data_IF_807997259266
#
_entry.id   IF_807997259266
#
_cell.length_a   1.000
_cell.length_b   1.000
_cell.length_c   1.000
_cell.angle_alpha   90.00
_cell.angle_beta   90.00
_cell.angle_gamma   90.00
#
_symmetry.space_group_name_H-M   'P 1'
#
loop_
_entity.id
_entity.type
_entity.pdbx_description
1 polymer ?
#
# COMPACT_ATOMS: atom_id res chain seq x y z
N UNK A 1 -28.01 6.57 -64.50
CA UNK A 1 -28.83 6.14 -63.16
C UNK A 1 -27.65 7.30 -61.77
N UNK A 2 -28.13 8.67 -62.29
CA UNK A 2 -29.36 9.28 -61.60
C UNK A 2 -28.54 9.50 -60.12
N UNK A 3 -28.23 10.46 -59.49
CA UNK A 3 -27.51 11.17 -58.29
C UNK A 3 -28.37 10.93 -57.35
N UNK A 4 -27.57 11.06 -56.20
CA UNK A 4 -28.26 11.98 -55.43
C UNK A 4 -27.19 12.65 -53.73
N UNK A 5 -27.20 14.11 -53.56
CA UNK A 5 -26.11 14.90 -52.83
C UNK A 5 -27.37 15.08 -51.75
N UNK A 6 -26.29 15.36 -50.48
CA UNK A 6 -27.24 16.12 -49.14
C UNK A 6 -28.18 15.54 -48.36
N UNK A 7 -28.33 15.87 -47.12
CA UNK A 7 -27.33 17.14 -46.60
C UNK A 7 -26.98 16.91 -45.11
N UNK A 8 -26.14 18.13 -45.04
CA UNK A 8 -25.94 18.31 -43.54
C UNK A 8 -27.11 18.51 -42.47
N UNK A 9 -26.80 18.15 -41.43
CA UNK A 9 -27.39 19.13 -40.60
C UNK A 9 -27.01 19.21 -39.37
N UNK A 10 -26.26 20.74 -39.22
CA UNK A 10 -25.38 21.66 -37.84
C UNK A 10 -26.74 21.44 -37.21
N UNK A 11 -26.03 21.11 -35.83
CA UNK A 11 -26.83 22.08 -34.33
C UNK A 11 -25.40 21.95 -33.46
N UNK A 12 -25.02 23.16 -33.47
CA UNK A 12 -24.31 23.50 -32.86
C UNK A 12 -24.94 23.72 -31.05
N UNK A 13 -24.58 23.30 -30.07
CA UNK A 13 -25.49 23.18 -28.91
C UNK A 13 -24.13 24.98 -28.26
N UNK A 14 -25.02 25.71 -27.91
CA UNK A 14 -24.99 27.35 -27.63
C UNK A 14 -24.11 26.80 -26.31
N UNK A 15 -22.48 27.60 -26.38
CA UNK A 15 -22.30 27.65 -25.12
C UNK A 15 -22.43 28.61 -24.28
N UNK A 16 -23.54 28.20 -23.31
CA UNK A 16 -23.94 28.74 -22.21
C UNK A 16 -22.50 28.54 -21.45
N UNK A 17 -21.82 29.81 -21.48
CA UNK A 17 -21.01 30.59 -20.26
C UNK A 17 -21.67 31.21 -19.34
N UNK A 18 -22.24 30.40 -18.05
CA UNK A 18 -22.46 30.55 -16.62
C UNK A 18 -21.22 31.24 -16.27
N UNK A 19 -20.67 32.55 -16.42
CA UNK A 19 -20.12 32.95 -15.18
C UNK A 19 -20.29 33.35 -13.71
N UNK A 20 -20.18 31.88 -12.81
CA UNK A 20 -20.38 32.62 -11.32
C UNK A 20 -19.34 32.50 -10.54
N UNK A 21 -19.50 34.26 -10.23
CA UNK A 21 -18.78 35.10 -9.68
C UNK A 21 -18.92 34.09 -7.87
N UNK A 22 -18.13 33.08 -7.90
CA UNK A 22 -18.35 32.80 -6.59
C UNK A 22 -16.73 33.60 -5.65
N UNK A 23 -17.58 34.83 -5.35
CA UNK A 23 -16.79 35.05 -3.86
C UNK A 23 -16.69 33.97 -2.70
N UNK A 24 -15.19 33.54 -2.91
CA UNK A 24 -14.85 32.64 -1.47
C UNK A 24 -14.49 33.74 -0.01
N UNK A 25 -14.93 33.70 0.56
CA UNK A 25 -14.71 34.17 1.58
C UNK A 25 -13.97 33.52 2.16
N UNK A 26 -12.63 33.63 2.49
CA UNK A 26 -11.42 32.95 2.91
C UNK A 26 -11.58 33.07 4.31
N UNK A 27 -12.62 31.89 4.98
CA UNK A 27 -12.71 31.94 6.00
C UNK A 27 -11.47 30.84 6.75
N UNK A 28 -11.24 31.20 8.12
CA UNK A 28 -9.95 30.34 8.39
C UNK A 28 -10.18 29.24 8.95
N UNK A 29 -10.02 28.17 7.54
CA UNK A 29 -10.24 26.40 8.51
C UNK A 29 -9.28 26.54 9.96
N UNK A 30 -10.05 26.48 10.62
CA UNK A 30 -9.69 26.28 12.12
C UNK A 30 -9.71 24.68 11.95
N UNK A 31 -8.56 23.79 11.41
CA UNK A 31 -8.10 22.41 11.53
C UNK A 31 -8.33 22.22 13.29
N UNK A 32 -9.23 21.46 13.14
CA UNK A 32 -9.21 20.67 14.87
C UNK A 32 -8.55 20.27 14.17
N UNK A 33 -6.94 19.93 15.22
CA UNK A 33 -6.30 19.16 15.44
C UNK A 33 -6.31 18.60 16.55
N UNK A 34 -6.75 17.57 16.60
CA UNK A 34 -7.02 17.03 18.08
C UNK A 34 -5.61 16.59 18.54
N UNK A 35 -5.55 16.32 19.80
CA UNK A 35 -4.21 16.38 20.47
C UNK A 35 -4.24 15.11 20.80
N UNK A 36 -4.33 13.89 19.66
CA UNK A 36 -3.75 13.04 19.82
C UNK A 36 -2.09 12.34 20.24
N UNK A 37 -1.51 13.66 20.54
CA UNK A 37 0.02 13.35 20.77
C UNK A 37 -0.18 13.05 22.32
N UNK A 38 -1.08 11.55 23.05
CA UNK A 38 -0.65 11.13 23.92
C UNK A 38 0.36 10.25 23.82
N UNK A 39 1.79 10.27 24.25
CA UNK A 39 2.48 9.60 24.50
C UNK A 39 2.77 8.02 23.65
N UNK A 40 3.00 7.70 22.31
CA UNK A 40 2.58 6.46 22.20
C UNK A 40 3.83 5.69 23.53
N UNK A 41 3.23 5.27 24.25
CA UNK A 41 3.83 3.86 24.88
C UNK A 41 5.04 3.30 23.83
N UNK A 42 6.50 3.88 23.60
CA UNK A 42 7.21 3.03 22.95
C UNK A 42 6.99 1.54 23.67
N UNK A 43 6.52 0.67 22.32
CA UNK A 43 6.30 -0.53 23.20
C UNK A 43 7.65 -1.27 23.24
N UNK A 44 8.54 -0.93 23.93
CA UNK A 44 9.36 -1.31 24.55
C UNK A 44 9.36 -2.97 25.44
N UNK A 45 9.14 -3.84 24.66
CA UNK A 45 9.38 -5.00 25.06
C UNK A 45 9.15 -5.36 26.74
N UNK A 46 8.01 -5.50 26.82
CA UNK A 46 7.34 -6.74 28.04
C UNK A 46 5.94 -6.89 28.07
N UNK A 47 5.05 -6.37 26.90
CA UNK A 47 3.55 -6.78 26.34
C UNK A 47 3.87 -7.79 25.57
N UNK A 48 3.77 -9.15 25.81
CA UNK A 48 4.01 -10.35 24.96
C UNK A 48 3.81 -9.86 23.45
N UNK A 49 4.93 -9.94 22.90
CA UNK A 49 4.85 -9.84 20.92
C UNK A 49 4.16 -11.43 21.21
N UNK A 50 2.94 -10.57 19.86
CA UNK A 50 1.67 -11.57 19.81
C UNK A 50 2.30 -12.89 18.42
N UNK A 51 2.76 -14.01 18.91
CA UNK A 51 3.21 -15.21 17.75
C UNK A 51 2.99 -15.06 16.52
N UNK A 52 3.97 -15.34 15.98
CA UNK A 52 4.20 -14.92 14.38
C UNK A 52 2.84 -15.52 13.49
N UNK A 53 2.90 -17.11 13.91
CA UNK A 53 1.93 -17.76 13.36
C UNK A 53 0.54 -17.38 13.43
N UNK A 54 0.10 -16.60 14.86
CA UNK A 54 -1.15 -16.09 14.97
C UNK A 54 -1.45 -14.83 14.46
N UNK A 55 -0.11 -14.12 14.22
CA UNK A 55 -0.63 -12.86 13.76
C UNK A 55 -0.55 -13.11 12.12
N UNK A 56 -0.06 -13.92 11.46
CA UNK A 56 -0.23 -14.86 9.88
C UNK A 56 -1.83 -15.19 10.09
N UNK A 57 -2.64 -15.69 11.24
CA UNK A 57 -3.35 -16.35 11.31
C UNK A 57 -4.70 -15.08 11.30
N UNK A 58 -4.04 -14.05 11.51
CA UNK A 58 -4.84 -12.92 11.24
C UNK A 58 -5.12 -12.29 9.64
N UNK A 59 -3.80 -12.35 9.23
CA UNK A 59 -3.56 -11.80 8.23
C UNK A 59 -4.13 -12.47 7.34
N UNK A 60 -4.75 -13.95 7.07
CA UNK A 60 -5.40 -14.97 6.33
C UNK A 60 -6.66 -14.75 6.16
N UNK A 61 -7.48 -14.08 7.40
CA UNK A 61 -8.75 -14.05 7.44
C UNK A 61 -8.58 -12.76 6.98
N UNK A 62 -7.92 -11.42 7.56
CA UNK A 62 -8.39 -9.83 6.62
C UNK A 62 -7.82 -9.40 5.51
N UNK A 63 -6.95 -10.54 4.69
CA UNK A 63 -6.04 -10.32 3.66
C UNK A 63 -5.49 -11.47 3.44
N UNK A 64 -6.04 -12.60 2.41
CA UNK A 64 -5.35 -13.82 2.16
C UNK A 64 -3.83 -13.52 1.41
N UNK A 65 -4.18 -12.58 0.75
CA UNK A 65 -2.95 -12.24 -0.07
C UNK A 65 -1.40 -11.62 0.87
N UNK A 66 -2.31 -10.90 1.33
CA UNK A 66 -0.91 -10.00 2.60
C UNK A 66 -0.33 -11.53 3.30
N UNK A 67 -0.90 -12.25 3.94
CA UNK A 67 -0.30 -13.58 4.37
C UNK A 67 0.53 -14.25 3.50
N UNK A 68 -0.10 -14.27 1.97
CA UNK A 68 0.92 -15.34 1.39
C UNK A 68 1.88 -14.00 1.01
N UNK A 69 2.18 -13.16 0.82
CA UNK A 69 3.12 -12.52 0.48
C UNK A 69 3.93 -12.21 2.11
N UNK A 70 3.53 -12.05 2.51
CA UNK A 70 4.27 -12.60 4.14
C UNK A 70 4.98 -13.71 4.12
N UNK A 71 4.30 -14.45 3.81
CA UNK A 71 4.92 -15.79 3.80
C UNK A 71 6.45 -15.56 3.04
N UNK A 72 6.32 -15.23 1.74
CA UNK A 72 6.92 -15.57 1.17
C UNK A 72 8.31 -14.64 1.73
N UNK A 73 8.36 -13.44 2.20
CA UNK A 73 8.74 -12.29 2.88
C UNK A 73 9.64 -13.07 4.05
N UNK A 74 9.46 -13.53 4.82
CA UNK A 74 9.57 -14.83 6.16
C UNK A 74 10.94 -15.65 5.34
N UNK A 75 10.44 -16.12 4.47
CA UNK A 75 10.71 -17.40 3.85
C UNK A 75 12.09 -17.01 2.94
N UNK A 76 11.99 -15.95 1.91
CA UNK A 76 13.04 -14.85 1.45
C UNK A 76 14.18 -14.84 2.70
N UNK A 77 13.31 -14.17 3.47
CA UNK A 77 14.72 -13.29 4.85
C UNK A 77 15.36 -13.81 5.88
N UNK A 78 14.67 -15.44 6.03
CA UNK A 78 15.36 -15.95 6.52
C UNK A 78 16.35 -17.36 5.57
N UNK A 79 16.44 -17.26 4.42
CA UNK A 79 17.39 -17.40 3.88
C UNK A 79 18.54 -16.78 3.62
N UNK A 80 17.96 -15.34 3.30
CA UNK A 80 19.39 -14.62 2.64
C UNK A 80 20.28 -13.64 4.51
N UNK A 81 18.86 -13.63 5.09
CA UNK A 81 19.64 -12.97 6.37
C UNK A 81 20.19 -13.87 7.60
N UNK A 82 19.95 -15.29 7.60
CA UNK A 82 20.21 -16.78 8.42
C UNK A 82 19.49 -16.57 9.69
N UNK A 83 18.26 -15.46 10.04
CA UNK A 83 17.58 -15.81 11.17
C UNK A 83 16.53 -15.73 10.89
N UNK A 84 15.64 -16.03 11.91
CA UNK A 84 14.01 -15.78 11.79
C UNK A 84 13.91 -14.57 11.86
N UNK A 85 12.59 -13.40 11.51
CA UNK A 85 12.06 -12.02 11.61
C UNK A 85 11.06 -12.37 12.25
N UNK A 86 10.81 -11.38 13.78
CA UNK A 86 9.80 -11.61 14.75
C UNK A 86 8.96 -10.84 14.49
N UNK A 87 7.64 -10.68 15.03
CA UNK A 87 6.59 -10.47 14.13
C UNK A 87 6.55 -8.66 14.42
N UNK A 88 7.13 -8.39 15.32
CA UNK A 88 7.30 -6.99 15.45
C UNK A 88 8.45 -6.22 14.15
N UNK A 89 8.44 -6.54 13.75
CA UNK A 89 9.70 -6.61 12.39
C UNK A 89 9.02 -6.63 11.00
N UNK A 90 8.26 -7.65 10.76
CA UNK A 90 7.31 -7.88 10.39
C UNK A 90 6.00 -6.97 10.17
N UNK A 91 5.71 -6.26 11.07
CA UNK A 91 4.46 -5.69 11.41
C UNK A 91 4.75 -3.92 10.97
N UNK A 92 6.42 -3.89 11.10
CA UNK A 92 6.95 -2.61 10.77
C UNK A 92 7.48 -2.53 9.47
N UNK A 93 7.86 -3.69 8.75
CA UNK A 93 7.88 -3.91 7.30
C UNK A 93 6.80 -4.11 6.59
N UNK A 94 5.00 -4.30 7.15
CA UNK A 94 4.24 -4.04 6.56
C UNK A 94 3.72 -2.59 6.65
N UNK A 95 3.92 -1.56 8.08
CA UNK A 95 2.87 -0.27 8.11
C UNK A 95 4.14 1.07 8.27
N UNK A 96 5.44 0.61 7.96
CA UNK A 96 6.19 2.03 8.26
C UNK A 96 6.10 2.07 7.36
N UNK A 97 6.43 3.90 7.03
CA UNK A 97 6.58 4.61 5.91
C UNK A 97 5.35 4.08 4.27
N UNK A 98 4.57 3.60 4.79
CA UNK A 98 3.71 3.18 3.61
C UNK A 98 3.86 1.55 3.75
N UNK A 99 5.01 0.54 3.88
CA UNK A 99 5.36 -0.43 3.82
C UNK A 99 6.82 -1.10 3.06
N UNK A 100 7.13 -1.67 3.59
CA UNK A 100 8.69 -2.11 2.61
C UNK A 100 8.58 -2.96 1.35
N UNK A 101 8.55 -1.87 0.09
CA UNK A 101 8.38 -2.40 -0.83
C UNK A 101 8.66 -3.42 -1.26
N UNK A 102 9.47 -4.35 -0.95
CA UNK A 102 9.67 -5.52 -1.37
C UNK A 102 8.60 -6.33 -0.70
N UNK A 103 8.31 -6.36 0.39
CA UNK A 103 7.41 -7.09 0.98
C UNK A 103 5.86 -6.54 0.39
N UNK A 104 5.46 -5.59 -0.09
CA UNK A 104 4.04 -5.43 -1.16
C UNK A 104 4.11 -5.93 -2.74
N UNK A 105 5.86 -5.64 -2.54
CA UNK A 105 6.03 -6.76 -4.24
C UNK A 105 5.51 -7.91 -3.93
N UNK A 106 6.09 -8.48 -3.09
CA UNK A 106 5.30 -10.07 -2.99
C UNK A 106 3.80 -10.60 -2.90
N UNK A 107 3.34 -9.13 -1.73
CA UNK A 107 1.84 -9.32 -1.44
C UNK A 107 1.26 -9.31 -3.24
N UNK A 108 1.38 -7.99 -3.95
CA UNK A 108 0.81 -8.04 -5.08
C UNK A 108 1.24 -9.59 -5.88
N UNK A 109 2.19 -9.98 -5.67
CA UNK A 109 3.15 -11.33 -6.59
C UNK A 109 1.79 -12.05 -6.26
N UNK A 110 1.64 -12.62 -5.35
CA UNK A 110 0.96 -13.36 -4.77
C UNK A 110 -0.44 -13.27 -5.05
N UNK A 111 -1.16 -11.96 -4.73
CA UNK A 111 -2.50 -11.35 -5.17
C UNK A 111 -2.74 -12.19 -6.50
N UNK A 112 -2.02 -11.79 -7.86
CA UNK A 112 -1.92 -12.11 -9.00
C UNK A 112 -1.38 -13.33 -9.36
N UNK A 113 -0.71 -13.98 -8.63
CA UNK A 113 -0.63 -15.79 -8.43
C UNK A 113 0.85 -15.30 -9.17
N UNK A 114 1.28 -15.13 -9.93
CA UNK A 114 2.53 -14.48 -10.16
C UNK A 114 3.94 -15.23 -9.73
N UNK A 115 4.04 -16.54 -10.09
CA UNK A 115 5.24 -17.04 -9.69
C UNK A 115 6.76 -16.52 -9.64
N UNK A 116 6.31 -15.77 -11.07
CA UNK A 116 8.20 -15.14 -11.68
C UNK A 116 8.47 -14.22 -11.08
N UNK A 117 7.29 -13.43 -10.65
CA UNK A 117 7.55 -11.88 -9.83
C UNK A 117 7.43 -11.99 -8.08
N UNK A 118 6.78 -13.11 -7.82
CA UNK A 118 7.31 -14.22 -6.32
C UNK A 118 8.90 -14.01 -5.87
N UNK A 119 9.20 -14.68 -7.22
CA UNK A 119 10.86 -15.43 -7.24
C UNK A 119 12.34 -13.84 -7.41
N UNK A 120 11.42 -13.09 -8.15
CA UNK A 120 12.15 -11.59 -8.34
C UNK A 120 12.06 -10.93 -7.28
N UNK A 121 11.29 -10.69 -6.63
CA UNK A 121 11.19 -10.09 -5.19
C UNK A 121 11.94 -10.70 -3.94
N UNK A 122 11.81 -12.05 -3.74
CA UNK A 122 12.25 -12.88 -3.07
C UNK A 122 13.67 -12.10 -2.96
N UNK A 123 14.11 -11.94 -3.83
CA UNK A 123 15.61 -11.78 -4.65
C UNK A 123 16.28 -9.84 -3.74
N UNK A 124 15.24 -9.42 -3.53
CA UNK A 124 15.84 -8.08 -3.33
C UNK A 124 15.38 -8.13 -1.70
N UNK A 125 14.61 -9.14 -0.88
CA UNK A 125 14.89 -8.92 0.24
C UNK A 125 16.42 -8.54 1.16
N UNK A 126 16.37 -7.49 2.07
CA UNK A 126 17.40 -6.63 2.55
C UNK A 126 17.42 -7.48 4.02
N UNK A 127 18.89 -7.34 4.28
CA UNK A 127 19.17 -7.72 5.94
C UNK A 127 19.12 -6.25 6.81
N UNK A 128 18.40 -6.41 8.22
CA UNK A 128 18.81 -5.38 8.39
C UNK A 128 20.33 -5.23 9.54
N UNK A 129 21.12 -4.22 9.54
CA UNK A 129 22.76 -4.06 9.67
C UNK A 129 23.58 -4.04 8.31
N UNK A 130 22.80 -4.50 7.39
CA UNK A 130 23.30 -3.61 5.88
C UNK A 130 24.02 -2.01 6.16
N UNK A 131 24.27 -1.61 6.84
CA UNK A 131 24.88 -0.24 6.80
C UNK A 131 25.77 -0.19 5.46
N UNK A 132 24.95 0.71 4.56
CA UNK A 132 26.14 1.02 3.25
C UNK A 132 26.92 2.00 3.77
N UNK A 133 28.46 1.33 3.33
CA UNK A 133 29.63 2.40 3.83
C UNK A 133 29.39 3.52 2.77
#
# INVERSE_FOLDING_TARGET
MKNRTAPMSRLAPRLAAVVLATTSAALPVWGQTSPARGALLSSNADGEEMPLDDYLGLLQRIAPAAETGARAYLAAFQQRCGRSMRTSELRRALSQGGGDPVLLGLIRASHLRDAAGEAQWAQQVRCPGESTP
#
